data_IF_575195815646
#
_entry.id   IF_575195815646
#
_cell.length_a   1.000
_cell.length_b   1.000
_cell.length_c   1.000
_cell.angle_alpha   90.00
_cell.angle_beta   90.00
_cell.angle_gamma   90.00
#
_symmetry.space_group_name_H-M   'P 1'
#
loop_
_entity.id
_entity.type
_entity.pdbx_description
1 polymer ?
#
# COMPACT_ATOMS: atom_id res chain seq x y z
N UNK A 1 3.84 -7.20 -2.80
CA UNK A 1 4.12 -7.33 -4.25
C UNK A 1 3.15 -6.15 -5.04
N UNK A 2 4.57 -5.00 -5.23
CA UNK A 2 3.73 -4.26 -6.36
C UNK A 2 3.41 -5.42 -7.73
N UNK A 3 2.33 -4.62 -8.20
CA UNK A 3 1.94 -5.53 -9.44
C UNK A 3 1.44 -4.28 -11.20
N UNK A 4 1.24 -3.06 -10.43
CA UNK A 4 1.49 -2.01 -11.28
C UNK A 4 1.76 -1.07 -10.83
N UNK A 5 2.53 0.14 -12.12
CA UNK A 5 3.26 0.77 -11.65
C UNK A 5 2.84 2.37 -12.82
N UNK A 6 2.17 3.20 -12.41
CA UNK A 6 1.92 4.20 -13.77
C UNK A 6 2.57 5.54 -13.34
N UNK A 7 3.26 6.14 -14.52
CA UNK A 7 3.62 7.21 -14.56
C UNK A 7 2.68 8.20 -14.42
N UNK A 8 2.97 9.62 -13.87
CA UNK A 8 1.75 10.75 -14.31
C UNK A 8 2.76 11.76 -14.63
N UNK A 9 2.15 12.64 -15.45
CA UNK A 9 2.43 13.55 -15.79
C UNK A 9 4.12 13.53 -16.35
N UNK A 10 4.23 12.49 -17.13
CA UNK A 10 5.97 12.44 -17.48
C UNK A 10 6.81 11.75 -16.39
N UNK A 11 6.51 11.47 -15.42
CA UNK A 11 7.19 10.84 -14.35
C UNK A 11 7.45 11.59 -12.90
N UNK A 12 6.39 13.33 -12.86
CA UNK A 12 6.13 14.38 -12.17
C UNK A 12 5.80 13.21 -10.89
N UNK A 13 4.82 12.14 -10.94
CA UNK A 13 4.33 11.74 -9.55
C UNK A 13 4.37 10.21 -10.44
N UNK A 14 3.90 8.98 -9.34
CA UNK A 14 3.68 7.70 -9.52
C UNK A 14 2.25 7.22 -8.60
N UNK A 15 1.57 6.63 -10.05
CA UNK A 15 0.10 5.27 -9.34
C UNK A 15 0.96 4.19 -9.11
N UNK A 16 0.89 3.38 -7.65
CA UNK A 16 1.29 2.21 -7.72
C UNK A 16 0.17 1.13 -7.18
N UNK A 17 -0.10 0.04 -8.15
CA UNK A 17 -0.85 -0.94 -7.11
C UNK A 17 0.09 -2.02 -6.23
N UNK A 18 -0.10 -1.91 -5.23
CA UNK A 18 0.81 -2.86 -4.50
C UNK A 18 -0.23 -3.96 -3.56
N UNK A 19 -0.16 -5.31 -3.06
CA UNK A 19 -1.13 -6.32 -2.88
C UNK A 19 -0.67 -6.58 -1.53
N UNK A 20 -1.27 -6.41 -0.08
CA UNK A 20 -1.27 -6.59 0.89
C UNK A 20 -1.91 -8.11 1.37
N UNK A 21 -0.72 -8.48 1.73
CA UNK A 21 -0.88 -10.13 2.11
C UNK A 21 -0.07 -10.47 3.76
N UNK A 22 -1.05 -11.71 4.38
CA UNK A 22 -0.06 -11.32 5.83
C UNK A 22 -1.50 -11.50 6.51
N UNK A 23 -1.07 -11.39 7.95
CA UNK A 23 -2.01 -11.18 9.06
C UNK A 23 -1.25 -10.27 9.35
N UNK A 24 -2.29 -9.93 10.81
CA UNK A 24 -1.09 -8.81 12.04
C UNK A 24 0.03 -8.97 12.36
N UNK A 25 0.12 -10.11 12.11
CA UNK A 25 1.74 -11.04 12.87
C UNK A 25 2.31 -10.57 11.95
N UNK A 26 2.45 -10.49 10.80
CA UNK A 26 3.22 -11.20 9.76
C UNK A 26 3.30 -9.70 8.87
N UNK A 27 2.43 -8.64 8.76
CA UNK A 27 2.14 -7.67 8.10
C UNK A 27 2.63 -6.67 8.82
N UNK A 28 3.21 -5.45 8.35
CA UNK A 28 2.92 -4.33 9.05
C UNK A 28 1.55 -3.00 8.66
N UNK A 29 0.93 -3.59 7.34
CA UNK A 29 -0.32 -2.97 6.80
C UNK A 29 -1.51 -3.82 7.39
N UNK A 30 -1.91 -4.98 7.40
CA UNK A 30 -2.76 -5.74 7.50
C UNK A 30 -3.46 -5.80 9.04
N UNK A 31 -4.66 -5.26 8.84
CA UNK A 31 -5.62 -5.06 10.06
C UNK A 31 -5.04 -3.72 11.29
N UNK A 32 -4.37 -3.14 10.08
CA UNK A 32 -4.41 -0.99 10.68
C UNK A 32 -5.08 -0.37 9.78
N UNK A 33 -6.01 0.50 10.34
CA UNK A 33 -6.45 1.53 9.31
C UNK A 33 -5.31 2.13 8.95
N UNK A 34 -6.02 3.02 8.03
CA UNK A 34 -4.54 3.91 6.85
C UNK A 34 -4.14 4.77 7.74
N UNK A 35 -5.12 5.35 8.53
CA UNK A 35 -4.37 7.10 9.50
C UNK A 35 -3.02 6.17 10.73
N UNK A 36 -2.53 5.26 10.81
CA UNK A 36 -1.67 4.17 11.62
C UNK A 36 -0.33 3.29 10.76
N UNK A 37 -0.80 3.82 9.28
CA UNK A 37 0.19 3.46 8.59
C UNK A 37 1.64 4.13 8.15
N UNK A 38 2.40 3.48 8.83
CA UNK A 38 3.77 4.70 8.54
C UNK A 38 4.25 4.80 6.94
N UNK A 39 3.50 5.73 6.51
CA UNK A 39 3.90 5.57 4.61
C UNK A 39 5.11 6.40 4.83
N UNK A 40 5.86 6.07 3.92
CA UNK A 40 6.72 6.94 3.34
C UNK A 40 6.61 8.36 2.87
N UNK A 41 6.96 9.70 3.41
CA UNK A 41 6.60 10.62 3.29
C UNK A 41 7.00 11.10 1.43
N UNK A 42 5.60 11.71 1.27
CA UNK A 42 5.18 12.29 -0.07
C UNK A 42 4.48 10.50 -0.58
N UNK A 43 3.71 10.06 0.23
CA UNK A 43 3.19 8.91 -0.08
C UNK A 43 1.88 8.72 0.64
N UNK A 44 0.55 8.46 -0.46
CA UNK A 44 -0.74 8.24 0.12
C UNK A 44 -1.51 7.35 -0.42
N UNK A 45 -2.20 6.50 0.53
CA UNK A 45 -3.88 5.76 0.03
C UNK A 45 -4.69 6.60 -0.56
N UNK A 46 -4.93 6.16 -1.86
CA UNK A 46 -6.35 6.33 -2.74
C UNK A 46 -7.02 5.59 -2.67
N UNK A 47 -7.32 4.35 -2.95
CA UNK A 47 -8.09 3.46 -3.36
C UNK A 47 -7.85 2.16 -2.55
N UNK A 48 -8.75 0.79 -2.54
CA UNK A 48 -7.82 -0.07 -1.72
C UNK A 48 -9.59 -1.20 -2.97
N UNK A 49 -8.69 -2.18 -4.08
CA UNK A 49 -9.38 -2.89 -4.35
C UNK A 49 -9.63 -4.10 -3.75
N UNK A 50 -11.25 -4.15 -3.03
CA UNK A 50 -10.75 -5.69 -2.32
C UNK A 50 -11.99 -6.75 -2.87
N UNK A 51 -11.61 -7.77 -3.52
CA UNK A 51 -12.29 -8.58 -4.45
C UNK A 51 -12.55 -7.74 -5.90
N UNK A 52 -14.32 -7.88 -6.11
CA UNK A 52 -15.01 -6.49 -6.93
C UNK A 52 -15.25 -4.95 -6.54
N UNK A 53 -14.98 -4.95 -5.06
CA UNK A 53 -15.04 -3.78 -4.70
C UNK A 53 -14.21 -2.48 -4.48
N UNK A 54 -14.48 -1.47 -4.96
CA UNK A 54 -13.87 -0.52 -5.25
C UNK A 54 -13.80 0.43 -3.76
N UNK A 55 -13.09 0.68 -2.53
CA UNK A 55 -13.25 1.24 -1.66
C UNK A 55 -11.93 2.91 -1.69
N UNK A 56 -12.59 4.07 -1.37
CA UNK A 56 -11.96 5.00 -1.35
C UNK A 56 -11.62 5.44 0.18
N UNK A 57 -9.92 5.15 -0.20
CA UNK A 57 -8.97 4.93 1.78
C UNK A 57 -9.17 6.30 2.40
N UNK A 58 -9.85 6.42 3.57
CA UNK A 58 -10.28 6.67 4.53
C UNK A 58 -9.29 6.41 5.73
N UNK A 59 -9.72 7.76 6.78
CA UNK A 59 -8.41 7.41 8.01
C UNK A 59 -8.29 6.11 8.68
N UNK A 60 -9.92 5.85 8.52
CA UNK A 60 -10.08 4.84 9.43
C UNK A 60 -10.49 3.74 8.81
N UNK A 61 -10.42 3.47 7.24
CA UNK A 61 -10.37 1.97 6.49
C UNK A 61 -8.90 1.49 7.23
N UNK A 62 -9.94 -0.12 7.13
CA UNK A 62 -8.68 -0.91 7.77
C UNK A 62 -8.39 -2.08 6.82
N UNK A 63 -6.88 -2.46 6.74
CA UNK A 63 -6.35 -3.13 5.02
C UNK A 63 -6.41 -4.39 5.61
N UNK A 64 -6.97 -5.09 4.71
CA UNK A 64 -7.27 -6.81 4.81
C UNK A 64 -6.52 -7.39 3.75
N UNK A 65 -6.31 -9.23 4.13
CA UNK A 65 -5.32 -9.64 3.43
C UNK A 65 -5.99 -9.43 1.95
N UNK A 66 -4.95 -10.03 0.62
CA UNK A 66 -5.37 -9.80 -0.46
C UNK A 66 -6.05 -8.64 -1.14
N UNK A 67 -5.88 -7.12 -0.16
CA UNK A 67 -6.28 -6.55 -0.76
C UNK A 67 -5.21 -5.27 -1.71
N UNK A 68 -6.01 -4.95 -2.65
CA UNK A 68 -4.88 -4.35 -3.77
C UNK A 68 -5.10 -2.92 -3.25
N UNK A 69 -3.88 -2.23 -2.80
CA UNK A 69 -3.96 -0.97 -2.48
C UNK A 69 -3.69 0.16 -3.48
N UNK A 70 -4.13 0.95 -3.94
CA UNK A 70 -4.11 2.14 -5.05
C UNK A 70 -2.98 3.40 -4.28
N UNK A 71 -1.87 4.00 -4.34
CA UNK A 71 -0.75 4.53 -3.49
C UNK A 71 -0.28 5.55 -5.13
N UNK A 72 -0.41 6.48 -4.40
CA UNK A 72 -0.01 8.00 -5.16
C UNK A 72 1.60 8.81 -4.08
N UNK A 73 2.47 8.71 -5.00
CA UNK A 73 3.87 8.86 -4.87
C UNK A 73 3.86 10.58 -5.33
N UNK A 74 4.83 11.25 -4.91
CA UNK A 74 5.28 11.92 -5.16
C UNK A 74 6.33 11.34 -5.97
N UNK A 75 7.16 10.97 -5.40
CA UNK A 75 8.93 10.39 -6.05
C UNK A 75 9.14 9.15 -6.54
N UNK A 76 9.13 8.41 -7.49
CA UNK A 76 8.97 7.23 -7.80
C UNK A 76 10.50 6.59 -6.75
N UNK A 77 11.32 7.17 -6.32
CA UNK A 77 12.20 6.24 -5.31
C UNK A 77 11.53 6.13 -3.96
N UNK A 78 10.59 6.47 -3.56
CA UNK A 78 9.89 5.83 -2.59
C UNK A 78 9.00 4.52 -3.12
N UNK A 79 9.23 3.97 -4.38
CA UNK A 79 8.65 2.33 -4.65
C UNK A 79 9.23 1.60 -3.64
N UNK A 80 11.25 1.65 -3.00
CA UNK A 80 11.09 0.30 -2.54
C UNK A 80 10.74 0.48 -1.12
N UNK A 81 10.75 1.86 -0.40
CA UNK A 81 10.11 1.54 0.61
C UNK A 81 8.63 1.36 0.88
N UNK A 82 7.55 1.85 -0.50
CA UNK A 82 6.21 0.66 0.18
C UNK A 82 6.59 -0.28 -0.28
N UNK A 83 7.42 -1.06 -0.99
CA UNK A 83 7.24 -2.58 -0.85
C UNK A 83 8.20 -3.09 0.21
N UNK A 84 8.77 -2.29 0.98
CA UNK A 84 9.41 -2.92 1.99
C UNK A 84 8.66 -2.67 3.47
N UNK A 85 7.36 -1.74 3.48
CA UNK A 85 6.69 -1.87 4.26
C UNK A 85 5.79 -2.82 4.00
N UNK A 86 5.04 -3.12 2.74
CA UNK A 86 4.40 -4.04 2.62
C UNK A 86 4.94 -5.77 2.54
N UNK A 87 6.20 -5.62 2.88
CA UNK A 87 6.63 -7.12 2.61
C UNK A 87 5.92 -7.74 4.30
N UNK A 88 5.74 -9.15 3.83
CA UNK A 88 5.36 -10.29 5.19
C UNK A 88 6.73 -10.49 5.30
N UNK A 89 6.70 -10.54 6.91
CA UNK A 89 7.92 -10.80 7.60
C UNK A 89 7.65 -12.89 8.13
N UNK A 90 8.39 -13.37 8.32
CA UNK A 90 8.45 -14.89 8.12
C UNK A 90 8.03 -15.25 9.74
N UNK A 91 8.48 -14.37 10.62
CA UNK A 91 8.16 -14.03 12.25
C UNK A 91 8.70 -15.16 12.96
N UNK A 92 9.74 -15.93 12.46
CA UNK A 92 10.57 -16.90 13.50
C UNK A 92 11.84 -16.50 13.70
N UNK A 93 12.09 -15.36 14.30
CA UNK A 93 13.53 -14.78 14.64
C UNK A 93 13.49 -14.66 16.47
#
# INVERSE_FOLDING_TARGET
>A
DIVNVHSLRRGAAEAIEVVAHGDPKTSKVIGRCVADIPLPKGTSFGAIVRGEEVLIAHHDTVIANDDHCILFLTDRHMINDVERLFAVTLGFF
#
